data_IF_525870712737
#
_entry.id   IF_525870712737
#
_cell.length_a   1.000
_cell.length_b   1.000
_cell.length_c   1.000
_cell.angle_alpha   90.00
_cell.angle_beta   90.00
_cell.angle_gamma   90.00
#
_symmetry.space_group_name_H-M   'P 1'
#
loop_
_entity.id
_entity.type
_entity.pdbx_description
1 polymer ?
#
# COMPACT_ATOMS: atom_id res chain seq x y z
N UNK A 1 -22.53 29.58 3.53
CA UNK A 1 -21.24 29.16 4.50
C UNK A 1 -21.45 30.28 5.81
N UNK A 2 -21.99 30.54 7.00
CA UNK A 2 -22.11 31.31 8.28
C UNK A 2 -20.74 31.17 8.73
N UNK A 3 -20.46 32.68 9.01
CA UNK A 3 -18.57 32.71 9.60
C UNK A 3 -18.89 31.76 10.45
N UNK A 4 -19.70 31.79 11.66
CA UNK A 4 -19.40 30.78 12.68
C UNK A 4 -19.36 29.58 12.88
N UNK A 5 -19.35 29.14 11.30
CA UNK A 5 -18.83 27.44 10.88
C UNK A 5 -17.26 27.60 10.12
N UNK A 6 -17.28 28.77 9.97
CA UNK A 6 -15.52 28.75 9.54
C UNK A 6 -14.66 29.24 10.42
N UNK A 7 -14.83 29.99 11.31
CA UNK A 7 -14.76 29.91 13.01
C UNK A 7 -14.43 28.90 13.50
N UNK A 8 -15.55 28.37 13.85
CA UNK A 8 -15.34 26.77 14.33
C UNK A 8 -14.72 25.57 13.40
N UNK A 9 -14.44 25.75 11.94
CA UNK A 9 -13.20 24.83 11.69
C UNK A 9 -11.97 25.62 11.59
N UNK A 10 -11.80 26.68 11.43
CA UNK A 10 -10.18 27.19 12.27
C UNK A 10 -9.91 26.82 13.19
N UNK A 11 -10.61 26.51 14.20
CA UNK A 11 -10.43 26.66 16.21
C UNK A 11 -9.95 25.32 15.93
N UNK A 12 -10.55 24.03 15.36
CA UNK A 12 -10.69 22.47 15.37
C UNK A 12 -9.15 22.73 14.68
N UNK A 13 -8.74 22.98 13.45
CA UNK A 13 -7.71 22.94 12.47
C UNK A 13 -6.42 23.13 13.58
N UNK A 14 -6.73 24.52 14.14
CA UNK A 14 -5.80 25.08 14.80
C UNK A 14 -5.19 24.00 16.34
N UNK A 15 -6.34 23.37 16.98
CA UNK A 15 -6.29 22.13 17.98
C UNK A 15 -5.71 21.09 17.74
N UNK A 16 -5.77 20.36 16.06
CA UNK A 16 -5.47 19.79 15.37
C UNK A 16 -3.80 19.50 15.68
N UNK A 17 -3.42 21.08 15.34
CA UNK A 17 -2.25 20.94 14.71
C UNK A 17 -1.35 20.88 15.78
N UNK A 18 -2.10 22.09 16.68
CA UNK A 18 -1.52 22.01 18.26
C UNK A 18 -1.23 20.72 18.88
N UNK A 19 -2.14 19.48 18.86
CA UNK A 19 -1.88 18.18 18.97
C UNK A 19 -1.24 17.44 18.24
N UNK A 20 -0.54 17.21 16.99
CA UNK A 20 0.27 17.19 16.19
C UNK A 20 1.24 17.37 16.85
N UNK A 21 1.74 18.82 16.76
CA UNK A 21 2.99 19.28 17.41
C UNK A 21 3.64 18.34 18.12
N UNK A 22 2.40 18.84 19.82
CA UNK A 22 2.87 18.18 21.11
C UNK A 22 2.77 16.72 21.02
N UNK A 23 2.18 15.97 19.86
CA UNK A 23 2.55 14.16 20.18
C UNK A 23 3.77 13.84 19.26
N UNK A 24 4.40 14.87 17.99
CA UNK A 24 5.33 14.55 17.19
C UNK A 24 6.86 15.17 17.97
N UNK A 25 6.75 16.05 19.18
CA UNK A 25 8.01 16.45 20.22
C UNK A 25 8.71 15.83 20.99
N UNK A 26 7.84 14.37 21.27
CA UNK A 26 7.94 13.38 22.14
C UNK A 26 9.25 12.24 21.97
N UNK A 27 9.57 11.82 20.34
CA UNK A 27 10.62 11.43 19.73
C UNK A 27 11.45 12.02 18.92
N UNK A 28 12.64 13.03 19.70
CA UNK A 28 13.45 13.33 18.44
C UNK A 28 14.76 13.09 19.10
N UNK A 29 15.56 12.30 19.12
CA UNK A 29 16.88 12.12 19.62
C UNK A 29 17.08 10.64 19.06
N UNK A 30 17.72 10.50 18.27
CA UNK A 30 18.37 9.18 17.47
C UNK A 30 19.39 9.97 16.72
N UNK A 31 20.82 10.03 17.38
CA UNK A 31 22.06 11.01 16.58
C UNK A 31 21.97 9.86 15.46
N UNK A 32 22.31 10.38 13.90
CA UNK A 32 23.26 9.81 13.13
C UNK A 32 24.69 9.80 13.20
N UNK A 33 25.40 8.17 13.37
CA UNK A 33 26.67 8.38 13.34
C UNK A 33 27.36 7.51 12.43
N UNK A 34 28.36 8.05 11.30
CA UNK A 34 29.38 8.21 10.45
C UNK A 34 30.13 6.27 10.60
N UNK A 35 30.28 6.13 9.75
CA UNK A 35 31.49 5.32 8.80
C UNK A 35 30.90 3.96 8.49
N UNK A 36 32.14 3.15 7.75
CA UNK A 36 32.01 3.15 6.46
C UNK A 36 31.72 1.83 5.67
N UNK A 37 31.59 1.76 4.01
CA UNK A 37 31.67 0.98 3.23
C UNK A 37 32.49 -0.44 3.73
N UNK A 38 32.11 -1.48 3.10
CA UNK A 38 33.48 -2.38 2.43
C UNK A 38 33.29 -2.71 1.41
N UNK A 39 34.51 -2.84 0.55
CA UNK A 39 34.72 -2.74 -0.63
C UNK A 39 34.48 -4.43 -1.14
N UNK A 40 34.38 -4.29 -2.68
CA UNK A 40 34.23 -5.55 -3.29
C UNK A 40 35.78 -6.13 -3.98
N UNK A 41 35.48 -7.37 -4.65
CA UNK A 41 36.35 -8.36 -5.26
C UNK A 41 37.27 -9.75 -5.09
N UNK A 42 37.17 -10.69 -5.41
CA UNK A 42 36.24 -11.17 -6.36
C UNK A 42 36.25 -12.78 -6.66
N UNK A 43 35.51 -13.63 -7.11
CA UNK A 43 35.10 -14.82 -7.57
C UNK A 43 35.91 -16.15 -7.24
N UNK A 44 35.37 -16.90 -7.16
CA UNK A 44 34.50 -18.45 -7.85
C UNK A 44 35.34 -19.13 -8.20
N UNK A 45 35.04 -20.47 -7.46
CA UNK A 45 35.06 -22.20 -7.92
C UNK A 45 33.99 -22.58 -8.46
N UNK A 46 34.58 -22.99 -9.48
CA UNK A 46 32.96 -23.98 -10.13
C UNK A 46 33.16 -25.50 -9.66
N UNK A 47 32.14 -25.80 -9.29
CA UNK A 47 31.49 -26.92 -9.45
C UNK A 47 30.42 -27.63 -9.91
N UNK A 48 30.04 -27.82 -11.11
CA UNK A 48 28.31 -28.97 -11.17
C UNK A 48 28.38 -30.31 -11.08
N UNK A 49 27.43 -31.15 -11.38
CA UNK A 49 25.77 -31.01 -11.60
C UNK A 49 25.76 -32.49 -10.52
N UNK A 50 25.21 -33.21 -10.10
CA UNK A 50 24.44 -34.23 -9.80
C UNK A 50 22.78 -34.54 -10.00
N UNK A 51 21.76 -35.20 -11.46
CA UNK A 51 20.90 -35.00 -11.33
C UNK A 51 20.37 -36.27 -10.91
N UNK A 52 19.35 -36.67 -10.04
CA UNK A 52 18.85 -37.80 -10.00
C UNK A 52 17.14 -37.24 -9.75
N UNK A 53 15.90 -37.56 -10.70
CA UNK A 53 14.36 -37.34 -11.10
C UNK A 53 13.92 -38.74 -10.39
N UNK A 54 13.20 -39.26 -10.20
CA UNK A 54 11.50 -38.36 -9.86
C UNK A 54 10.62 -40.09 -8.95
N UNK A 55 9.47 -39.60 -8.48
CA UNK A 55 8.44 -40.41 -8.36
C UNK A 55 7.41 -39.83 -6.89
N UNK A 56 6.40 -40.37 -7.46
CA UNK A 56 5.17 -40.22 -6.97
C UNK A 56 4.24 -39.93 -5.55
N UNK A 57 3.30 -39.06 -5.45
CA UNK A 57 1.86 -39.13 -4.93
C UNK A 57 1.48 -39.76 -3.69
N UNK A 58 0.69 -39.30 -2.64
CA UNK A 58 -0.26 -39.82 -2.16
C UNK A 58 -1.22 -38.99 -1.34
N UNK A 59 -2.37 -38.06 -1.30
CA UNK A 59 -3.03 -37.87 -0.73
C UNK A 59 -3.60 -38.98 0.20
N UNK A 60 -4.52 -39.26 1.82
CA UNK A 60 -6.00 -38.81 1.39
C UNK A 60 -6.23 -37.61 2.22
N UNK A 61 -7.54 -36.96 2.37
CA UNK A 61 -8.57 -36.46 3.24
C UNK A 61 -9.36 -37.44 3.90
N UNK A 62 -9.66 -37.46 5.20
CA UNK A 62 -11.19 -36.68 5.32
C UNK A 62 -11.61 -36.34 6.42
N UNK A 63 -12.44 -34.98 6.24
CA UNK A 63 -13.27 -34.17 7.07
C UNK A 63 -14.61 -35.52 7.51
N UNK A 64 -15.65 -35.20 7.48
CA UNK A 64 -16.47 -33.67 8.54
C UNK A 64 -17.24 -33.90 9.63
N UNK A 65 -17.65 -33.34 10.46
CA UNK A 65 -19.18 -32.53 10.80
C UNK A 65 -18.73 -32.04 12.09
N UNK A 66 -20.22 -31.09 12.51
CA UNK A 66 -20.36 -29.84 12.14
C UNK A 66 -21.01 -28.94 13.57
N UNK A 67 -22.24 -28.17 13.01
CA UNK A 67 -22.76 -27.53 14.18
C UNK A 67 -22.02 -26.00 15.14
N UNK A 68 -22.43 -25.25 14.85
CA UNK A 68 -23.06 -24.37 14.35
C UNK A 68 -23.58 -23.18 15.21
N UNK A 69 -23.74 -22.11 14.48
CA UNK A 69 -24.76 -20.96 14.88
C UNK A 69 -24.75 -19.84 13.57
N UNK A 70 -26.06 -20.00 12.89
CA UNK A 70 -26.39 -18.68 12.17
C UNK A 70 -26.85 -17.67 13.00
N UNK A 71 -26.84 -16.56 12.58
CA UNK A 71 -27.66 -15.62 12.43
C UNK A 71 -26.93 -14.57 11.52
N UNK A 72 -27.91 -14.22 10.45
CA UNK A 72 -29.06 -12.42 10.54
C UNK A 72 -27.83 -11.88 9.56
N UNK A 73 -27.67 -11.80 7.95
CA UNK A 73 -28.79 -11.24 7.11
C UNK A 73 -28.66 -9.95 7.20
N UNK A 74 -28.22 -9.38 8.17
CA UNK A 74 -28.37 -7.56 8.22
C UNK A 74 -27.41 -6.89 8.59
N UNK A 75 -26.18 -7.62 8.36
CA UNK A 75 -24.91 -6.53 7.86
C UNK A 75 -24.28 -6.03 7.11
N UNK A 76 -25.14 -5.71 5.67
CA UNK A 76 -24.40 -5.60 4.59
C UNK A 76 -25.10 -4.23 4.14
N UNK A 77 -25.68 -3.25 4.91
CA UNK A 77 -26.04 -1.91 4.74
C UNK A 77 -25.69 -1.19 5.91
N UNK A 78 -24.93 -1.43 6.67
CA UNK A 78 -24.03 -0.28 7.70
C UNK A 78 -22.42 -0.39 7.32
N UNK A 79 -22.31 -1.12 6.53
CA UNK A 79 -20.52 -0.87 6.38
C UNK A 79 -20.19 -0.20 5.30
N UNK A 80 -21.04 0.20 4.62
CA UNK A 80 -21.13 1.67 3.28
C UNK A 80 -20.95 3.24 4.50
N UNK A 81 -21.32 3.15 5.43
CA UNK A 81 -21.25 4.61 6.13
C UNK A 81 -19.95 5.10 7.38
N UNK A 82 -19.40 3.73 7.56
CA UNK A 82 -17.74 3.91 8.49
C UNK A 82 -16.91 3.89 7.87
N UNK A 83 -16.85 3.48 6.15
CA UNK A 83 -15.88 3.40 5.14
C UNK A 83 -15.70 5.10 4.60
N UNK A 84 -16.57 5.86 4.57
CA UNK A 84 -16.65 7.27 3.80
C UNK A 84 -15.91 8.07 4.96
N UNK A 85 -15.77 7.83 6.44
CA UNK A 85 -15.05 8.78 7.08
C UNK A 85 -13.79 8.53 7.58
N UNK A 86 -13.27 7.58 6.99
CA UNK A 86 -11.69 7.17 7.33
C UNK A 86 -11.07 7.88 5.84
N UNK A 87 -11.24 8.31 4.75
CA UNK A 87 -10.74 8.79 3.92
C UNK A 87 -11.28 10.19 3.68
N UNK A 88 -10.81 10.88 4.03
CA UNK A 88 -11.01 12.26 3.68
C UNK A 88 -9.61 12.98 2.96
N UNK A 89 -9.74 12.54 1.67
CA UNK A 89 -9.20 13.23 0.42
C UNK A 89 -9.91 14.43 -0.15
N UNK A 90 -8.82 15.50 0.25
CA UNK A 90 -9.26 16.45 -0.70
C UNK A 90 -8.72 16.44 -2.19
N UNK A 91 -10.09 16.44 -2.97
CA UNK A 91 -9.80 15.78 -4.57
C UNK A 91 -9.17 17.01 -5.06
N UNK A 92 -7.62 17.00 -5.53
CA UNK A 92 -8.25 18.04 -6.64
C UNK A 92 -8.67 17.21 -8.19
N UNK A 93 -9.26 17.74 -8.45
CA UNK A 93 -9.95 17.81 -9.83
C UNK A 93 -9.50 17.41 -10.94
N UNK A 94 -8.90 16.07 -11.61
CA UNK A 94 -8.51 16.02 -12.78
C UNK A 94 -8.94 14.59 -13.19
N UNK A 95 -10.16 14.56 -14.09
CA UNK A 95 -10.35 13.16 -14.85
C UNK A 95 -11.28 12.04 -13.99
N UNK A 96 -13.07 12.38 -14.30
CA UNK A 96 -13.64 11.57 -14.30
C UNK A 96 -13.13 10.26 -15.11
N UNK A 97 -13.12 8.94 -14.19
CA UNK A 97 -14.21 8.33 -14.42
C UNK A 97 -13.32 6.82 -13.58
N UNK A 98 -13.55 7.17 -12.25
CA UNK A 98 -13.25 6.21 -10.95
C UNK A 98 -14.76 5.69 -10.71
N UNK A 99 -15.23 3.99 -11.61
CA UNK A 99 -16.13 3.42 -11.40
C UNK A 99 -15.86 3.12 -9.98
N UNK A 100 -17.54 4.00 -9.08
CA UNK A 100 -17.38 4.18 -7.63
C UNK A 100 -18.16 2.15 -7.39
N UNK A 101 -16.94 1.65 -6.93
CA UNK A 101 -17.83 0.13 -6.03
C UNK A 101 -16.05 -0.91 -6.49
N UNK A 102 -15.46 -0.49 -7.49
CA UNK A 102 -14.40 -1.87 -7.27
C UNK A 102 -13.08 -0.99 -7.33
N UNK A 103 -12.00 -1.51 -6.26
CA UNK A 103 -10.97 -1.11 -6.08
C UNK A 103 -9.29 -1.37 -7.28
N UNK A 104 -8.96 -0.66 -7.92
CA UNK A 104 -8.11 -1.02 -8.99
C UNK A 104 -7.68 -2.23 -8.43
N UNK A 105 -6.95 -2.90 -9.72
CA UNK A 105 -5.60 -3.90 -9.97
C UNK A 105 -4.28 -3.38 -9.17
N UNK A 106 -3.84 -3.33 -7.81
CA UNK A 106 -2.46 -2.49 -7.88
C UNK A 106 -1.38 -3.54 -8.41
N UNK A 107 -1.23 -4.90 -8.44
CA UNK A 107 -0.23 -5.53 -9.20
C UNK A 107 -0.28 -5.57 -10.09
N UNK A 108 -1.19 -3.75 -11.12
CA UNK A 108 -0.46 -3.99 -12.65
C UNK A 108 0.61 -3.12 -12.42
N UNK A 109 1.17 -2.61 -11.14
CA UNK A 109 2.11 -1.58 -10.68
C UNK A 109 3.72 -2.88 -10.93
N UNK A 110 4.68 -2.47 -11.14
CA UNK A 110 5.83 -3.52 -11.84
C UNK A 110 6.39 -3.84 -10.03
N UNK A 111 6.66 -4.95 -10.16
CA UNK A 111 7.34 -4.90 -8.94
C UNK A 111 6.33 -5.39 -7.72
N UNK A 112 4.90 -4.91 -7.76
CA UNK A 112 4.40 -5.63 -6.94
C UNK A 112 3.60 -6.73 -7.08
N UNK A 113 3.76 -7.53 -6.02
CA UNK A 113 3.16 -8.85 -6.52
C UNK A 113 1.95 -9.00 -5.26
N UNK A 114 1.27 -10.04 -6.16
CA UNK A 114 -0.23 -10.46 -5.24
C UNK A 114 -0.24 -10.59 -3.47
N UNK A 115 0.77 -10.55 -3.21
CA UNK A 115 1.18 -10.35 -1.59
C UNK A 115 1.26 -9.34 -0.65
N UNK A 116 1.98 -8.49 -1.87
CA UNK A 116 2.22 -6.92 -1.09
C UNK A 116 1.07 -5.96 -1.69
N UNK A 117 0.19 -6.29 -2.56
CA UNK A 117 -1.12 -6.41 -3.19
C UNK A 117 -2.20 -6.33 -1.51
N UNK A 118 -1.86 -7.50 -1.38
CA UNK A 118 -3.00 -8.01 -0.45
C UNK A 118 -2.19 -7.68 1.01
N UNK A 119 -1.39 -7.08 1.53
CA UNK A 119 -1.04 -6.15 2.21
C UNK A 119 -1.22 -5.04 2.27
N UNK A 120 -1.30 -4.43 0.92
CA UNK A 120 -1.94 -3.39 0.97
C UNK A 120 -3.44 -2.83 1.39
N UNK A 121 -3.92 -4.29 0.48
CA UNK A 121 -5.34 -3.92 0.84
C UNK A 121 -5.67 -4.13 2.67
N UNK A 122 -5.07 -4.83 3.08
CA UNK A 122 -5.17 -4.69 4.64
C UNK A 122 -4.75 -3.64 5.28
N UNK A 123 -3.98 -2.48 4.61
CA UNK A 123 -4.14 -1.20 5.47
C UNK A 123 -4.58 -0.30 4.76
N UNK A 124 -5.77 -0.85 3.49
CA UNK A 124 -6.79 -0.10 3.14
C UNK A 124 -6.43 1.32 1.88
N UNK A 125 -5.70 0.28 1.28
CA UNK A 125 -4.88 0.94 0.50
C UNK A 125 -5.54 0.15 -1.38
N UNK A 126 -6.35 0.20 -1.72
CA UNK A 126 -6.90 -0.37 -2.71
C UNK A 126 -7.02 0.51 -4.54
N UNK A 127 -6.57 2.04 -4.21
CA UNK A 127 -6.24 2.32 -5.51
C UNK A 127 -5.31 2.76 -6.02
N UNK A 128 -4.96 3.14 -6.95
CA UNK A 128 -3.62 3.59 -7.87
C UNK A 128 -3.54 5.41 -7.21
N UNK A 129 -4.90 5.85 -7.33
CA UNK A 129 -4.49 7.55 -6.72
C UNK A 129 -4.28 7.81 -5.08
N UNK A 130 -4.68 6.57 -4.30
CA UNK A 130 -4.10 6.74 -3.26
C UNK A 130 -2.69 7.02 -3.20
N UNK A 131 -2.06 5.75 -3.96
CA UNK A 131 -0.95 5.56 -3.75
C UNK A 131 -0.29 6.17 -4.55
N UNK A 132 -0.68 7.34 -5.55
CA UNK A 132 0.31 8.32 -6.27
C UNK A 132 -0.01 9.69 -5.24
N UNK A 133 -1.10 9.89 -4.55
CA UNK A 133 -1.11 11.05 -3.72
C UNK A 133 0.53 10.61 -2.00
N UNK A 134 0.43 9.55 -1.78
CA UNK A 134 1.63 9.24 -1.21
C UNK A 134 3.18 10.68 -0.75
N UNK A 135 3.19 11.20 -0.29
CA UNK A 135 4.28 12.00 0.21
C UNK A 135 5.73 11.08 0.95
N UNK A 136 7.07 11.35 0.66
CA UNK A 136 7.74 10.97 1.20
C UNK A 136 7.54 10.39 2.71
N UNK A 137 7.23 10.89 3.72
CA UNK A 137 6.76 10.36 4.65
C UNK A 137 5.55 9.35 4.97
N UNK A 138 4.75 9.35 3.85
CA UNK A 138 3.90 8.31 4.08
C UNK A 138 4.72 6.88 3.16
N UNK A 139 4.93 7.22 2.18
CA UNK A 139 5.89 6.10 1.79
C UNK A 139 6.85 5.55 3.17
N UNK A 140 7.01 6.09 3.84
CA UNK A 140 8.08 5.74 5.15
C UNK A 140 7.23 4.80 5.93
N UNK A 141 6.06 5.65 6.39
CA UNK A 141 5.26 4.87 6.88
C UNK A 141 4.65 3.67 6.75
N UNK A 142 4.50 3.73 5.34
CA UNK A 142 3.52 2.51 4.32
C UNK A 142 4.67 1.56 4.87
N UNK A 143 5.92 1.79 4.71
CA UNK A 143 7.00 0.67 3.72
C UNK A 143 6.89 0.12 5.29
N UNK A 144 6.81 0.91 6.40
CA UNK A 144 7.60 0.47 8.01
C UNK A 144 6.54 -0.94 7.76
N UNK A 145 5.33 -1.20 7.31
CA UNK A 145 4.54 -1.68 7.69
C UNK A 145 3.87 -3.23 6.87
N UNK A 146 4.94 -2.83 5.52
CA UNK A 146 5.20 -3.86 4.82
C UNK A 146 5.76 -4.89 4.98
N UNK A 147 6.70 -5.31 6.55
CA UNK A 147 7.26 -6.24 6.55
C UNK A 147 8.24 -6.93 5.98
N UNK A 148 8.23 -7.93 4.80
CA UNK A 148 9.36 -8.81 4.23
C UNK A 148 9.27 -7.93 2.74
N UNK A 149 8.64 -7.03 2.62
CA UNK A 149 8.51 -6.13 1.37
C UNK A 149 8.98 -4.05 1.21
N UNK A 150 9.46 -4.85 3.01
CA UNK A 150 9.79 -3.34 3.06
C UNK A 150 11.36 -2.68 2.21
N UNK A 151 11.46 -1.63 2.18
CA UNK A 151 11.88 -0.63 0.59
C UNK A 151 11.49 -1.03 -0.73
N UNK A 152 10.49 -1.73 -1.26
CA UNK A 152 10.19 -1.73 -2.33
C UNK A 152 9.36 -0.63 -3.28
N UNK A 153 8.41 -0.02 -1.94
CA UNK A 153 7.65 1.11 -2.50
C UNK A 153 8.64 1.81 -3.33
N UNK A 154 10.00 2.54 -2.90
CA UNK A 154 10.72 3.23 -3.60
C UNK A 154 11.86 2.86 -4.44
N UNK A 155 12.41 1.65 -4.09
CA UNK A 155 13.26 0.44 -5.07
C UNK A 155 12.32 0.77 -6.39
N UNK A 156 11.52 0.18 -6.48
CA UNK A 156 10.24 -0.50 -7.46
C UNK A 156 9.10 1.23 -8.36
N UNK A 157 9.36 2.01 -7.54
CA UNK A 157 9.14 3.66 -8.04
C UNK A 157 7.49 3.29 -8.01
N UNK A 158 6.88 2.80 -7.07
CA UNK A 158 4.89 2.17 -6.80
C UNK A 158 4.63 3.65 -6.93
N UNK A 159 4.60 4.69 -6.24
CA UNK A 159 4.43 5.52 -6.65
C UNK A 159 4.17 6.62 -7.72
N UNK A 160 5.17 6.78 -8.91
CA UNK A 160 5.76 7.59 -9.93
C UNK A 160 4.74 6.39 -11.30
N UNK A 161 4.89 5.22 -11.03
CA UNK A 161 3.84 4.21 -11.41
C UNK A 161 2.52 4.34 -11.23
N UNK A 162 1.95 4.26 -10.02
CA UNK A 162 0.70 4.59 -9.89
C UNK A 162 -0.09 6.10 -9.90
N UNK A 163 0.85 7.10 -10.28
CA UNK A 163 0.52 7.99 -10.99
C UNK A 163 0.20 8.57 -12.18
N UNK A 164 1.07 7.53 -12.82
CA UNK A 164 0.98 7.77 -14.38
C UNK A 164 -0.59 6.53 -14.56
N UNK A 165 -0.52 5.54 -14.15
CA UNK A 165 -1.73 5.27 -14.20
C UNK A 165 -3.20 5.37 -13.38
N UNK A 166 -3.13 6.08 -12.31
CA UNK A 166 -4.58 6.94 -11.91
C UNK A 166 -4.69 7.98 -13.02
N UNK A 167 -3.98 8.11 -13.70
CA UNK A 167 -4.25 9.62 -14.92
C UNK A 167 -5.03 8.92 -15.97
N UNK A 168 -4.13 7.62 -16.15
CA UNK A 168 -5.03 6.72 -17.65
C UNK A 168 -3.59 6.73 -18.47
N UNK A 169 -2.52 7.12 -18.00
CA UNK A 169 -1.73 7.45 -18.49
C UNK A 169 -0.28 6.61 -19.11
N UNK A 170 -1.10 4.92 -19.60
CA UNK A 170 -0.54 3.73 -20.14
C UNK A 170 0.52 4.08 -21.02
N UNK A 171 0.57 5.06 -21.82
CA UNK A 171 1.39 5.27 -22.89
C UNK A 171 2.68 5.55 -22.29
N UNK A 172 2.52 6.33 -21.28
CA UNK A 172 3.98 7.06 -20.27
C UNK A 172 4.36 5.92 -19.29
N UNK A 173 3.60 5.41 -19.03
CA UNK A 173 4.13 4.26 -18.07
C UNK A 173 4.63 3.22 -19.21
N UNK A 174 4.49 2.75 -19.97
CA UNK A 174 4.62 1.43 -21.20
C UNK A 174 5.84 2.31 -21.49
N UNK A 175 6.65 3.59 -22.03
CA UNK A 175 7.60 4.06 -22.06
C UNK A 175 8.36 4.16 -21.18
N UNK A 176 8.29 4.13 -19.78
CA UNK A 176 9.04 4.27 -18.89
C UNK A 176 9.81 3.08 -17.80
N UNK A 177 8.48 2.13 -17.87
CA UNK A 177 8.16 0.76 -16.98
C UNK A 177 8.21 -0.50 -18.19
N UNK A 178 7.74 -0.67 -19.14
CA UNK A 178 7.71 -1.49 -20.08
C UNK A 178 6.38 -2.16 -20.01
N UNK A 179 5.88 -2.98 -20.96
CA UNK A 179 4.66 -3.43 -21.35
C UNK A 179 3.71 -3.63 -20.01
N UNK A 180 2.58 -3.21 -20.28
CA UNK A 180 1.48 -3.79 -19.41
C UNK A 180 1.22 -5.24 -20.19
N UNK A 181 1.31 -6.23 -19.21
CA UNK A 181 0.95 -7.82 -19.86
C UNK A 181 0.89 -9.17 -18.88
#
# INVERSE_FOLDING_TARGET
>A
MSQTTIIIIAVIVAILLLAFVLLRSRKQHVRFGDAPAPTMAPAQKVAAPQPLAPRPAAAPVPAPIEEGHGVDSEITAAIEDVVDQFIGIDAHPSGQTATKGAGDTLTTLKGLGPKAESRLHELGVTRFDQIAAWTTDDVAAVDAQMGAFKGRIVRDKWVEQARLLAKGDTEAFEAQFGKLG
#
